data_IF_022472299372
#
_entry.id   IF_022472299372
#
_cell.length_a   1.000
_cell.length_b   1.000
_cell.length_c   1.000
_cell.angle_alpha   90.00
_cell.angle_beta   90.00
_cell.angle_gamma   90.00
#
_symmetry.space_group_name_H-M   'P 1'
#
loop_
_entity.id
_entity.type
_entity.pdbx_description
1 polymer ?
#
# COMPACT_ATOMS: atom_id res chain seq x y z
N UNK A 1 -10.68 17.59 -3.87
CA UNK A 1 -10.66 17.89 -2.34
C UNK A 1 -9.14 17.11 -2.25
N UNK A 2 -8.11 18.02 -1.41
CA UNK A 2 -6.72 17.19 -1.23
C UNK A 2 -6.75 16.49 0.23
N UNK A 3 -5.68 16.12 0.14
CA UNK A 3 -5.50 14.92 1.21
C UNK A 3 -4.96 15.27 2.34
N UNK A 4 -5.60 14.51 3.65
CA UNK A 4 -6.11 14.88 5.19
C UNK A 4 -4.35 14.70 5.66
N UNK A 5 -3.44 15.98 6.09
CA UNK A 5 -2.19 15.41 6.87
C UNK A 5 -2.24 15.44 8.00
N UNK A 6 -1.38 14.34 8.45
CA UNK A 6 -1.08 14.16 9.98
C UNK A 6 0.42 14.25 10.44
N UNK A 7 1.12 15.48 10.93
CA UNK A 7 2.76 15.59 11.59
C UNK A 7 3.37 14.35 12.24
N UNK A 8 4.72 14.04 12.12
CA UNK A 8 5.18 13.29 12.76
C UNK A 8 5.87 14.07 13.95
N UNK A 9 6.09 13.96 14.98
CA UNK A 9 6.51 14.37 15.98
C UNK A 9 8.17 14.79 15.16
N UNK A 10 8.88 15.67 15.68
CA UNK A 10 10.57 16.49 15.38
C UNK A 10 10.95 15.26 16.28
N UNK A 11 11.42 13.67 16.18
CA UNK A 11 12.68 13.04 16.47
C UNK A 11 13.27 13.71 15.05
N UNK A 12 15.05 13.58 15.34
CA UNK A 12 16.16 13.57 14.79
C UNK A 12 16.22 12.49 13.55
N UNK A 13 16.03 12.60 12.35
CA UNK A 13 15.68 12.14 11.54
C UNK A 13 16.77 10.64 11.53
N UNK A 14 16.45 9.52 12.21
CA UNK A 14 17.09 8.25 12.04
C UNK A 14 17.32 7.56 10.39
N UNK A 15 19.19 7.36 10.33
CA UNK A 15 19.51 7.46 8.99
C UNK A 15 18.88 5.80 8.95
N UNK A 16 18.13 5.63 7.61
CA UNK A 16 17.29 4.85 7.60
C UNK A 16 17.69 3.62 6.90
N UNK A 17 18.82 3.38 6.72
CA UNK A 17 19.73 2.49 5.88
C UNK A 17 20.09 2.59 4.76
N UNK A 18 20.10 2.06 3.95
CA UNK A 18 21.12 1.80 2.30
C UNK A 18 19.34 1.51 1.30
N UNK A 19 19.62 2.29 0.74
CA UNK A 19 18.39 2.85 -0.32
C UNK A 19 17.74 1.29 -0.83
N UNK A 20 18.38 0.52 -1.49
CA UNK A 20 18.57 -0.91 -1.40
C UNK A 20 17.46 -1.73 -0.91
N UNK A 21 18.22 -1.84 0.61
CA UNK A 21 17.41 -2.95 1.55
C UNK A 21 16.34 -2.20 1.76
N UNK A 22 16.28 -0.42 1.97
CA UNK A 22 15.11 0.28 2.20
C UNK A 22 13.62 0.01 1.36
N UNK A 23 14.13 0.28 -0.20
CA UNK A 23 12.92 -0.52 -1.08
C UNK A 23 12.58 -2.00 -0.61
N UNK A 24 13.32 -2.53 -0.45
CA UNK A 24 13.03 -3.96 -0.19
C UNK A 24 11.72 -4.32 0.70
N UNK A 25 11.86 -3.79 1.48
CA UNK A 25 11.30 -3.59 3.55
C UNK A 25 9.97 -3.02 2.54
N UNK A 26 10.01 -1.36 1.76
CA UNK A 26 8.94 -1.02 1.56
C UNK A 26 8.21 -1.86 1.09
N UNK A 27 8.45 -2.04 -0.18
CA UNK A 27 7.95 -2.96 -1.08
C UNK A 27 7.19 -4.11 -0.79
N UNK A 28 7.94 -4.84 0.46
CA UNK A 28 7.30 -5.56 1.35
C UNK A 28 6.08 -5.08 1.88
N UNK A 29 5.95 -3.80 2.78
CA UNK A 29 5.05 -3.70 3.41
C UNK A 29 3.88 -3.26 2.48
N UNK A 30 4.51 -2.63 0.75
CA UNK A 30 3.41 -2.45 -0.10
C UNK A 30 1.79 -3.50 -0.25
N UNK A 31 2.66 -4.60 -0.44
CA UNK A 31 2.19 -5.60 -0.41
C UNK A 31 1.46 -6.00 0.37
N UNK A 32 1.87 -5.89 1.55
CA UNK A 32 1.09 -6.47 2.77
C UNK A 32 -0.37 -5.38 2.93
N UNK A 33 -0.04 -4.36 3.18
CA UNK A 33 -1.05 -2.67 3.23
C UNK A 33 -2.01 -3.12 2.48
N UNK A 34 -1.29 -3.49 0.87
CA UNK A 34 -2.67 -3.23 -0.29
C UNK A 34 -3.67 -4.69 0.10
N UNK A 35 -3.23 -5.95 0.85
CA UNK A 35 -3.86 -6.87 1.13
C UNK A 35 -5.08 -6.81 2.56
N UNK A 36 -4.35 -6.09 3.62
CA UNK A 36 -5.06 -5.42 4.24
C UNK A 36 -6.16 -4.59 3.93
N UNK A 37 -5.93 -3.65 3.27
CA UNK A 37 -7.26 -2.45 2.56
C UNK A 37 -7.82 -3.20 2.26
N UNK A 38 -7.73 -4.05 1.33
CA UNK A 38 -8.58 -5.06 0.44
C UNK A 38 -9.39 -5.72 1.74
N UNK A 39 -8.95 -6.71 2.75
CA UNK A 39 -9.64 -7.16 3.50
C UNK A 39 -10.42 -6.46 4.70
N UNK A 40 -10.13 -5.29 5.11
CA UNK A 40 -10.88 -4.20 5.91
C UNK A 40 -12.25 -4.11 5.20
N UNK A 41 -11.87 -3.08 3.64
CA UNK A 41 -12.75 -2.76 2.94
C UNK A 41 -13.91 -4.38 2.66
N UNK A 42 -13.44 -5.27 2.65
CA UNK A 42 -14.47 -6.26 2.37
C UNK A 42 -15.46 -7.07 3.76
N UNK A 43 -14.72 -6.39 4.88
CA UNK A 43 -15.73 -6.82 6.43
C UNK A 43 -16.58 -5.50 6.40
N UNK A 44 -15.78 -4.49 5.70
CA UNK A 44 -16.65 -3.32 6.21
C UNK A 44 -17.93 -3.16 5.24
N UNK A 45 -18.11 -3.60 4.13
CA UNK A 45 -19.07 -3.18 2.93
C UNK A 45 -19.98 -4.95 3.85
N UNK A 46 -19.53 -6.19 4.14
CA UNK A 46 -20.30 -6.81 3.99
C UNK A 46 -20.65 -6.50 5.81
N UNK A 47 -20.49 -6.14 6.94
CA UNK A 47 -21.23 -5.47 8.03
C UNK A 47 -22.09 -4.61 7.91
N UNK A 48 -21.51 -3.51 6.84
CA UNK A 48 -23.42 -2.37 6.46
C UNK A 48 -24.20 -3.13 5.84
N UNK A 49 -23.99 -3.95 4.56
CA UNK A 49 -25.00 -5.34 3.87
C UNK A 49 -25.76 -5.52 5.21
N UNK A 50 -24.80 -5.96 6.06
CA UNK A 50 -25.58 -6.95 7.15
C UNK A 50 -26.56 -5.99 7.85
N UNK A 51 -26.15 -5.30 8.21
CA UNK A 51 -27.33 -3.76 9.31
C UNK A 51 -28.16 -3.35 8.49
N UNK A 52 -27.87 -2.93 6.96
CA UNK A 52 -29.03 -2.33 6.38
C UNK A 52 -29.79 -2.95 5.11
N UNK A 53 -29.43 -4.60 5.00
CA UNK A 53 -30.12 -5.20 4.33
C UNK A 53 -30.03 -4.43 2.96
N UNK A 54 -28.67 -3.34 2.57
CA UNK A 54 -28.58 -2.78 1.21
C UNK A 54 -27.15 -3.09 0.72
N UNK A 55 -27.17 -3.91 -0.47
CA UNK A 55 -25.92 -3.92 -1.37
C UNK A 55 -25.79 -2.46 -1.25
N UNK A 56 -23.73 -2.41 -1.51
CA UNK A 56 -23.19 -1.65 -1.22
C UNK A 56 -21.87 -1.30 -2.11
N UNK A 57 -21.50 -0.83 -3.05
CA UNK A 57 -20.54 -0.76 -4.46
C UNK A 57 -19.29 -0.39 -3.78
N UNK A 58 -18.74 -0.96 -3.72
CA UNK A 58 -17.09 -1.17 -3.58
C UNK A 58 -16.57 0.42 -4.40
N UNK A 59 -16.99 0.68 -5.31
CA UNK A 59 -16.90 2.05 -5.57
C UNK A 59 -17.03 3.01 -5.51
N UNK A 60 -18.59 2.61 -4.55
CA UNK A 60 -18.97 3.99 -4.23
C UNK A 60 -18.03 3.87 -2.60
N UNK A 61 -17.42 2.99 -1.98
CA UNK A 61 -16.76 3.00 -0.85
C UNK A 61 -15.14 3.49 -0.89
N UNK A 62 -14.46 3.52 -2.10
CA UNK A 62 -13.10 3.26 -2.36
C UNK A 62 -13.10 4.45 -3.66
N UNK A 63 -11.66 4.64 -3.71
CA UNK A 63 -11.21 5.74 -4.40
C UNK A 63 -9.53 4.95 -4.51
N UNK A 64 -9.06 5.00 -5.89
CA UNK A 64 -7.54 4.45 -6.37
C UNK A 64 -6.62 5.96 -6.01
N UNK A 65 -7.15 6.51 -4.72
CA UNK A 65 -6.20 7.66 -4.44
C UNK A 65 -6.07 7.93 -2.70
N UNK A 66 -4.90 7.90 -2.18
CA UNK A 66 -5.02 7.94 -0.65
C UNK A 66 -5.87 9.12 -0.38
N UNK A 67 -6.73 9.15 0.37
CA UNK A 67 -7.53 10.22 1.66
C UNK A 67 -6.30 10.96 2.87
N UNK A 68 -5.92 9.77 2.88
CA UNK A 68 -4.71 9.92 4.51
C UNK A 68 -3.62 10.20 3.83
N UNK A 69 -2.51 11.08 4.42
CA UNK A 69 -1.23 11.04 5.02
C UNK A 69 -0.90 10.89 6.11
N UNK A 70 0.28 9.95 6.69
CA UNK A 70 1.36 10.46 7.52
C UNK A 70 2.58 11.11 7.11
N UNK A 71 2.70 12.11 7.52
CA UNK A 71 4.12 12.75 7.55
C UNK A 71 4.22 13.57 5.71
N UNK A 72 5.20 14.53 6.06
CA UNK A 72 4.92 15.02 4.53
C UNK A 72 6.40 14.95 4.16
N UNK A 73 6.56 15.54 2.68
CA UNK A 73 7.94 15.23 1.92
C UNK A 73 9.17 16.19 2.52
N UNK A 74 10.06 16.20 2.20
CA UNK A 74 11.11 17.24 2.67
C UNK A 74 12.10 17.94 1.44
N UNK A 75 12.44 18.85 1.37
CA UNK A 75 13.11 19.58 0.66
C UNK A 75 14.13 20.02 1.13
N UNK A 76 15.24 19.87 1.24
CA UNK A 76 16.76 20.50 1.68
C UNK A 76 17.35 21.03 0.24
N UNK A 77 17.63 22.48 0.58
CA UNK A 77 18.43 23.27 -0.24
C UNK A 77 19.88 23.28 0.24
N UNK A 78 20.56 22.30 1.37
CA UNK A 78 22.00 22.30 1.91
C UNK A 78 22.79 21.41 0.96
N UNK A 79 23.88 22.50 0.49
CA UNK A 79 24.72 21.51 -0.93
C UNK A 79 25.44 20.59 -0.35
N UNK A 80 25.89 19.98 0.82
CA UNK A 80 25.69 19.00 1.01
C UNK A 80 25.41 17.78 0.88
N UNK A 81 24.42 17.88 0.53
CA UNK A 81 22.83 16.63 0.07
C UNK A 81 23.18 16.18 -1.26
N UNK A 82 23.23 15.58 -1.60
CA UNK A 82 23.36 14.44 -3.05
C UNK A 82 22.37 14.66 -3.71
N UNK A 83 22.00 14.98 -5.08
CA UNK A 83 20.58 15.02 -5.41
C UNK A 83 20.57 13.23 -5.96
N UNK A 84 19.57 12.76 -6.41
CA UNK A 84 19.05 11.74 -6.84
C UNK A 84 19.49 11.33 -8.30
N UNK A 85 20.76 10.44 -8.44
CA UNK A 85 21.23 10.64 -9.88
C UNK A 85 20.61 9.21 -10.53
N UNK A 86 19.72 9.82 -11.64
CA UNK A 86 19.28 8.25 -12.74
C UNK A 86 19.88 7.41 -13.30
N UNK A 87 20.95 7.93 -13.57
CA UNK A 87 21.82 7.37 -14.12
C UNK A 87 23.01 6.86 -13.62
N UNK A 88 23.68 6.66 -12.29
CA UNK A 88 23.85 6.16 -11.33
C UNK A 88 24.06 5.18 -10.90
N UNK A 89 24.13 3.60 -10.75
CA UNK A 89 23.28 1.98 -10.65
C UNK A 89 24.00 2.34 -9.09
N UNK A 90 25.14 3.04 -8.42
CA UNK A 90 25.17 2.71 -7.44
C UNK A 90 24.26 3.68 -6.23
N UNK A 91 23.18 3.79 -6.58
CA UNK A 91 22.13 4.75 -6.24
C UNK A 91 21.49 4.18 -4.98
N UNK A 92 21.53 2.89 -5.68
CA UNK A 92 20.79 2.00 -4.30
C UNK A 92 21.81 1.96 -2.99
N UNK A 93 22.87 1.97 -2.75
CA UNK A 93 23.88 1.79 -2.01
C UNK A 93 23.98 3.17 -1.09
N UNK A 94 23.68 4.34 -1.55
CA UNK A 94 23.27 5.24 -1.19
C UNK A 94 22.21 5.49 0.28
N UNK A 95 22.49 6.22 1.27
CA UNK A 95 21.57 6.23 2.22
C UNK A 95 20.24 6.82 1.92
N UNK A 96 18.98 5.55 2.53
CA UNK A 96 17.93 6.28 1.79
C UNK A 96 17.53 8.13 2.38
N UNK A 97 17.74 8.70 3.32
CA UNK A 97 17.75 9.81 4.24
C UNK A 97 18.22 10.70 3.21
N UNK A 98 19.66 10.68 2.72
CA UNK A 98 20.73 11.32 1.83
C UNK A 98 20.10 12.04 1.10
N UNK A 99 19.11 12.34 0.24
CA UNK A 99 18.92 12.40 -0.86
C UNK A 99 18.04 13.80 -0.70
N UNK A 100 18.52 15.20 -1.78
CA UNK A 100 17.75 16.44 -1.31
C UNK A 100 16.11 16.78 -1.68
N UNK A 101 15.50 15.66 -2.48
CA UNK A 101 14.42 15.42 -1.80
C UNK A 101 13.65 14.41 -1.65
N UNK A 102 12.64 13.95 -0.71
CA UNK A 102 12.28 13.49 -0.47
C UNK A 102 10.59 13.22 -0.35
N UNK A 103 10.22 12.51 -1.07
CA UNK A 103 8.90 12.38 -0.55
C UNK A 103 7.91 11.29 0.27
N UNK A 104 6.93 11.74 0.94
CA UNK A 104 5.95 10.64 1.92
C UNK A 104 5.40 9.81 0.94
N UNK A 105 6.16 8.33 1.17
CA UNK A 105 5.90 7.34 0.26
C UNK A 105 4.39 6.36 0.40
N UNK A 106 3.99 6.53 -0.20
CA UNK A 106 2.64 5.83 0.74
C UNK A 106 2.84 4.20 0.33
N UNK A 107 2.22 3.70 1.37
CA UNK A 107 2.97 2.17 1.60
C UNK A 107 1.23 1.22 0.47
N UNK A 108 -0.49 1.63 0.61
CA UNK A 108 -1.40 1.87 -0.09
C UNK A 108 -1.38 2.98 -0.48
N UNK A 109 -1.65 3.54 -1.89
CA UNK A 109 -2.38 4.56 -2.18
C UNK A 109 -3.61 4.57 -2.94
N UNK A 110 -4.07 3.91 -1.94
CA UNK A 110 -6.00 3.85 -2.15
C UNK A 110 -6.43 4.71 -0.96
N UNK A 111 -7.84 4.91 -1.23
CA UNK A 111 -8.46 5.83 -0.03
C UNK A 111 -10.11 5.64 -0.23
N UNK A 112 -10.94 6.11 0.84
CA UNK A 112 -12.04 5.94 1.29
C UNK A 112 -12.89 7.11 0.70
N UNK A 113 -13.80 7.14 -0.07
CA UNK A 113 -14.76 8.22 -0.69
C UNK A 113 -15.63 8.79 0.65
N UNK A 114 -15.07 10.33 0.71
CA UNK A 114 -15.85 10.96 1.99
C UNK A 114 -17.20 10.52 2.16
N UNK A 115 -17.88 10.77 1.15
CA UNK A 115 -19.76 10.29 1.36
C UNK A 115 -19.63 8.62 2.02
N UNK A 116 -19.14 8.08 1.91
CA UNK A 116 -18.80 6.35 2.81
C UNK A 116 -18.17 6.37 3.65
N UNK A 117 -17.20 7.68 4.19
CA UNK A 117 -17.14 7.57 5.78
C UNK A 117 -17.83 7.98 6.76
N UNK A 118 -19.02 9.34 5.88
CA UNK A 118 -19.83 10.10 6.59
C UNK A 118 -20.93 8.89 6.58
N UNK A 119 -21.31 7.67 6.18
CA UNK A 119 -22.31 6.87 6.06
C UNK A 119 -21.62 5.78 7.26
N UNK A 120 -20.88 5.63 7.40
CA UNK A 120 -20.17 4.75 8.72
C UNK A 120 -20.77 5.13 9.81
N UNK A 121 -20.14 6.23 9.84
CA UNK A 121 -20.11 7.18 11.04
C UNK A 121 -21.76 7.06 11.37
N UNK A 122 -22.76 7.77 10.78
CA UNK A 122 -23.62 7.59 11.01
C UNK A 122 -24.35 6.27 11.49
N UNK A 123 -24.22 5.02 10.59
CA UNK A 123 -24.41 3.56 11.18
C UNK A 123 -23.72 3.33 12.43
N UNK A 124 -22.92 3.90 12.52
CA UNK A 124 -22.07 3.12 13.72
C UNK A 124 -23.11 3.98 14.79
N UNK A 125 -23.21 4.64 15.14
CA UNK A 125 -24.44 5.63 15.92
C UNK A 125 -25.80 5.21 15.90
N UNK A 126 -26.65 5.31 14.91
CA UNK A 126 -27.90 4.61 14.35
C UNK A 126 -27.76 2.88 14.99
N UNK A 127 -26.90 2.60 14.85
CA UNK A 127 -26.97 0.81 14.87
C UNK A 127 -26.19 0.34 16.52
N UNK A 128 -25.80 1.90 16.98
CA UNK A 128 -25.01 1.39 18.01
C UNK A 128 -23.94 0.22 17.79
N UNK A 129 -23.09 0.41 16.89
CA UNK A 129 -22.21 0.01 15.99
C UNK A 129 -20.69 0.30 16.69
N UNK A 130 -20.03 -0.60 17.97
CA UNK A 130 -18.66 -0.75 17.60
C UNK A 130 -17.49 -0.89 16.98
N UNK A 131 -18.16 -2.27 16.24
CA UNK A 131 -17.00 -2.47 15.20
C UNK A 131 -16.74 -1.52 13.78
N UNK A 132 -17.86 -0.76 13.44
CA UNK A 132 -17.88 0.01 12.20
C UNK A 132 -16.82 1.00 12.58
N UNK A 133 -16.39 1.87 13.97
CA UNK A 133 -15.93 2.50 13.72
C UNK A 133 -14.24 1.95 13.93
N UNK A 134 -14.18 0.90 14.29
CA UNK A 134 -12.48 0.20 14.66
C UNK A 134 -12.35 -0.11 13.21
N UNK A 135 -13.41 -1.15 12.43
CA UNK A 135 -12.63 -1.21 10.97
C UNK A 135 -12.45 -0.26 10.32
N UNK A 136 -13.00 0.70 9.95
CA UNK A 136 -12.98 2.28 9.30
C UNK A 136 -11.76 3.12 9.45
N UNK A 137 -11.11 2.92 11.06
CA UNK A 137 -9.49 2.85 11.38
C UNK A 137 -8.88 1.88 11.03
N UNK A 138 -9.08 0.68 11.14
CA UNK A 138 -7.54 0.26 10.38
C UNK A 138 -7.77 0.30 9.19
N UNK A 139 -9.01 0.43 8.28
CA UNK A 139 -8.32 0.80 6.71
C UNK A 139 -8.23 2.00 6.61
N UNK A 140 -8.48 3.03 6.95
CA UNK A 140 -7.98 4.14 6.85
C UNK A 140 -6.23 4.25 7.53
N UNK A 141 -6.09 3.43 8.50
CA UNK A 141 -4.36 3.10 9.03
C UNK A 141 -3.32 2.93 7.78
N UNK A 142 -4.32 1.64 7.04
CA UNK A 142 -3.48 1.28 6.23
C UNK A 142 -3.40 2.03 4.61
N UNK A 143 -4.44 3.18 4.55
CA UNK A 143 -4.44 3.72 3.72
C UNK A 143 -3.42 5.37 4.31
N UNK A 144 -3.16 5.11 5.35
CA UNK A 144 -2.38 6.82 5.82
C UNK A 144 -1.04 6.56 5.56
N UNK A 145 -0.16 5.66 6.19
CA UNK A 145 0.81 4.76 6.31
C UNK A 145 1.78 5.23 5.43
N UNK A 146 3.25 6.29 5.55
CA UNK A 146 3.74 6.46 4.41
C UNK A 146 5.12 5.87 4.98
N UNK A 147 6.34 5.95 4.31
CA UNK A 147 7.97 5.86 3.98
C UNK A 147 8.34 7.27 3.47
N UNK A 148 9.31 7.84 3.74
CA UNK A 148 10.10 8.97 3.69
C UNK A 148 11.12 8.26 2.25
N UNK A 149 10.98 8.38 1.03
CA UNK A 149 11.95 8.15 -0.23
C UNK A 149 12.08 9.07 -0.79
N UNK A 150 13.37 8.72 -1.86
CA UNK A 150 13.46 9.89 -2.79
C UNK A 150 12.15 10.02 -3.68
N UNK A 151 12.08 11.19 -3.54
CA UNK A 151 11.16 11.47 -4.88
C UNK A 151 10.64 11.20 -6.29
N UNK A 152 12.27 10.45 -6.86
CA UNK A 152 12.24 9.93 -8.30
C UNK A 152 11.60 8.23 -7.95
N UNK A 153 11.79 7.94 -6.71
CA UNK A 153 11.00 6.08 -5.89
C UNK A 153 9.29 6.72 -6.32
N UNK A 154 9.02 7.67 -5.43
CA UNK A 154 7.39 8.32 -5.35
C UNK A 154 6.92 8.32 -6.87
N UNK A 155 7.34 9.09 -7.81
CA UNK A 155 7.06 9.32 -9.24
C UNK A 155 7.27 8.08 -10.21
N UNK A 156 8.05 7.08 -9.38
CA UNK A 156 8.49 6.28 -10.53
C UNK A 156 7.90 4.56 -10.13
N UNK A 157 8.77 3.92 -9.62
CA UNK A 157 8.43 2.91 -9.19
C UNK A 157 7.21 2.56 -8.47
N UNK A 158 6.95 3.03 -7.65
CA UNK A 158 5.48 3.36 -6.45
C UNK A 158 4.98 3.59 -7.02
N UNK A 159 4.47 4.54 -8.42
CA UNK A 159 3.93 5.17 -9.43
C UNK A 159 3.08 3.60 -10.03
N UNK A 160 4.06 2.62 -10.67
CA UNK A 160 3.38 1.28 -11.24
C UNK A 160 2.68 0.80 -9.88
N UNK A 161 3.32 0.74 -9.14
CA UNK A 161 2.86 -0.13 -8.05
C UNK A 161 1.03 0.74 -7.12
N UNK A 162 1.15 1.86 -7.26
CA UNK A 162 0.00 2.59 -7.40
C UNK A 162 -1.09 2.26 -8.63
N UNK A 163 -0.47 1.81 -9.68
CA UNK A 163 -1.53 1.75 -10.86
C UNK A 163 -2.48 0.33 -11.16
N UNK A 164 -1.12 -0.70 -10.19
CA UNK A 164 -1.62 -2.30 -10.08
C UNK A 164 -2.26 -2.32 -8.72
N UNK A 165 -2.01 -1.40 -7.77
CA UNK A 165 -3.11 -1.48 -6.69
C UNK A 165 -4.27 -1.03 -6.84
N UNK A 166 -4.76 -0.07 -8.35
CA UNK A 166 -5.76 0.29 -8.05
C UNK A 166 -6.80 -0.30 -8.90
N UNK A 167 -6.00 -1.36 -10.18
CA UNK A 167 -6.47 -1.89 -10.86
C UNK A 167 -6.92 -3.69 -9.90
N UNK A 168 -6.36 -4.01 -9.49
CA UNK A 168 -6.25 -5.05 -9.09
C UNK A 168 -7.40 -4.88 -7.80
N UNK A 169 -7.60 -3.91 -6.86
CA UNK A 169 -8.49 -3.78 -5.93
C UNK A 169 -9.90 -4.25 -5.99
N UNK A 170 -10.87 -3.48 -7.10
CA UNK A 170 -12.07 -3.47 -7.17
C UNK A 170 -12.06 -5.27 -7.99
N UNK A 171 -10.96 -5.80 -8.75
CA UNK A 171 -10.95 -6.68 -9.34
C UNK A 171 -11.15 -7.97 -8.43
N UNK A 172 -10.59 -8.21 -7.07
CA UNK A 172 -9.83 -8.95 -6.03
C UNK A 172 -11.38 -8.80 -5.56
N UNK A 173 -11.71 -7.52 -5.10
CA UNK A 173 -13.19 -6.98 -3.98
C UNK A 173 -14.45 -8.06 -4.73
N UNK A 174 -14.59 -7.82 -6.14
CA UNK A 174 -15.57 -8.06 -7.12
C UNK A 174 -15.71 -9.99 -7.51
N UNK A 175 -14.76 -10.43 -7.72
CA UNK A 175 -14.78 -11.93 -7.85
C UNK A 175 -14.90 -13.33 -6.96
N UNK A 176 -15.50 -12.69 -5.71
CA UNK A 176 -16.14 -13.46 -4.77
C UNK A 176 -14.87 -14.32 -3.78
N UNK A 177 -13.69 -14.34 -4.27
CA UNK A 177 -12.87 -15.32 -3.64
C UNK A 177 -11.94 -14.55 -2.46
N UNK A 178 -11.77 -15.11 -1.21
CA UNK A 178 -10.98 -14.87 -0.07
C UNK A 178 -10.15 -13.99 -1.22
N UNK A 179 -10.38 -12.76 -0.41
CA UNK A 179 -8.70 -11.54 -0.05
C UNK A 179 -7.60 -12.23 -0.18
N UNK A 180 -7.58 -12.88 1.08
CA UNK A 180 -5.75 -13.87 1.01
C UNK A 180 -6.12 -14.98 0.56
N UNK A 181 -5.96 -14.81 -0.86
CA UNK A 181 -5.80 -16.44 -1.24
C UNK A 181 -4.70 -17.14 -2.35
N UNK A 182 -3.95 -17.61 -2.05
CA UNK A 182 -2.71 -17.91 -3.07
C UNK A 182 -3.17 -17.53 -4.62
N UNK A 183 -4.17 -16.98 -5.19
CA UNK A 183 -4.65 -16.98 -6.72
C UNK A 183 -4.36 -15.60 -6.47
N UNK A 184 -4.69 -15.20 -5.45
CA UNK A 184 -4.48 -13.32 -5.79
C UNK A 184 -3.00 -13.19 -5.55
N UNK A 185 -2.47 -13.56 -4.67
CA UNK A 185 -0.99 -13.44 -4.61
C UNK A 185 0.09 -13.79 -5.66
N UNK A 186 -0.46 -14.84 -6.40
CA UNK A 186 -0.26 -15.49 -7.77
C UNK A 186 -0.50 -14.55 -8.96
N UNK A 187 -1.27 -13.86 -9.01
CA UNK A 187 -2.00 -12.85 -10.00
C UNK A 187 -1.26 -11.42 -9.63
N UNK A 188 -1.21 -10.93 -8.22
CA UNK A 188 -0.22 -9.49 -7.99
C UNK A 188 0.90 -9.68 -8.27
N UNK A 189 1.31 -11.19 -8.11
CA UNK A 189 2.56 -11.03 -8.71
C UNK A 189 2.82 -11.08 -9.97
N UNK A 190 2.28 -11.72 -11.05
CA UNK A 190 2.32 -11.90 -12.02
C UNK A 190 2.34 -10.54 -12.94
N UNK A 191 1.08 -9.94 -12.51
CA UNK A 191 0.77 -8.46 -13.26
C UNK A 191 1.97 -7.44 -12.57
N UNK A 192 2.31 -7.33 -11.40
CA UNK A 192 2.96 -6.30 -11.28
C UNK A 192 4.75 -6.35 -11.90
N UNK A 193 5.03 -7.90 -12.03
CA UNK A 193 6.41 -8.25 -12.69
C UNK A 193 6.30 -7.66 -13.67
N UNK A 194 5.25 -7.79 -14.62
CA UNK A 194 4.68 -8.04 -16.25
C UNK A 194 5.10 -6.20 -16.08
N UNK A 195 4.34 -5.47 -15.59
CA UNK A 195 4.45 -4.22 -15.55
C UNK A 195 5.75 -2.91 -15.53
N UNK A 196 6.70 -4.20 -13.95
CA UNK A 196 7.85 -3.54 -13.51
C UNK A 196 8.73 -3.87 -14.24
N UNK A 197 8.85 -5.14 -14.31
CA UNK A 197 9.56 -5.53 -16.20
C UNK A 197 10.05 -4.18 -17.14
N UNK A 198 8.62 -4.00 -17.59
CA UNK A 198 8.06 -3.30 -18.80
C UNK A 198 8.50 -1.85 -18.56
N UNK A 199 8.67 -1.70 -17.19
CA UNK A 199 9.08 0.10 -16.93
C UNK A 199 10.88 -0.04 -16.76
N UNK A 200 10.85 -1.26 -16.15
CA UNK A 200 12.35 -1.15 -16.09
C UNK A 200 13.50 -1.26 -17.64
N UNK A 201 12.35 -1.64 -18.57
CA UNK A 201 13.38 -2.14 -20.00
C UNK A 201 13.40 -0.65 -20.63
N UNK A 202 11.87 0.06 -20.17
CA UNK A 202 12.06 1.46 -20.95
C UNK A 202 13.17 2.37 -20.06
N UNK A 203 13.10 2.31 -18.65
CA UNK A 203 14.86 2.90 -18.22
C UNK A 203 16.09 2.97 -18.74
N UNK A 204 16.32 1.32 -19.05
CA UNK A 204 17.45 1.14 -19.80
C UNK A 204 17.72 1.30 -21.04
N UNK A 205 16.70 1.65 -21.62
CA UNK A 205 16.79 1.92 -23.04
C UNK A 205 16.60 4.19 -23.21
N UNK A 206 16.56 4.59 -22.31
CA UNK A 206 16.70 6.14 -21.09
C UNK A 206 18.15 6.12 -20.64
N UNK A 207 19.06 5.21 -20.77
CA UNK A 207 20.21 5.49 -19.91
C UNK A 207 19.90 5.76 -18.24
N UNK A 208 19.21 5.28 -17.77
CA UNK A 208 18.39 5.49 -16.51
C UNK A 208 18.77 4.37 -15.53
N UNK A 209 19.95 4.10 -15.65
CA UNK A 209 20.52 2.64 -14.67
C UNK A 209 20.51 2.70 -13.38
N UNK A 210 20.42 4.10 -12.70
CA UNK A 210 20.07 3.93 -11.18
C UNK A 210 18.67 3.96 -10.85
N UNK A 211 17.71 4.39 -11.75
CA UNK A 211 16.26 4.06 -10.97
C UNK A 211 16.27 2.46 -11.82
N UNK A 212 16.29 2.37 -13.14
CA UNK A 212 16.43 0.94 -13.82
C UNK A 212 16.69 -0.10 -12.08
N UNK A 213 17.64 0.26 -10.99
CA UNK A 213 18.33 -0.36 -10.06
C UNK A 213 17.23 -0.40 -8.93
N UNK A 214 17.07 0.47 -8.92
CA UNK A 214 15.74 0.78 -7.81
C UNK A 214 14.40 -0.15 -8.12
N UNK A 215 14.36 -0.21 -9.52
CA UNK A 215 12.94 -0.91 -10.04
C UNK A 215 13.41 -2.76 -9.64
N UNK A 216 14.71 -3.27 -9.67
CA UNK A 216 15.19 -4.36 -9.55
C UNK A 216 14.92 -4.40 -8.31
N UNK A 217 14.80 -3.61 -6.94
CA UNK A 217 14.49 -4.29 -5.69
C UNK A 217 13.05 -4.45 -5.15
N UNK A 218 12.11 -4.26 -6.68
CA UNK A 218 10.57 -4.36 -6.39
C UNK A 218 10.34 -5.26 -6.71
N UNK A 219 11.22 -5.92 -8.60
CA UNK A 219 11.37 -7.16 -8.97
C UNK A 219 11.49 -7.76 -7.70
N UNK A 220 12.44 -7.63 -7.31
CA UNK A 220 12.88 -9.12 -6.62
C UNK A 220 11.88 -9.49 -5.13
N UNK A 221 11.38 -8.57 -4.75
CA UNK A 221 9.92 -9.24 -4.06
C UNK A 221 8.95 -9.47 -4.73
N UNK A 222 8.38 -8.20 -5.62
CA UNK A 222 7.60 -9.33 -5.99
C UNK A 222 6.99 -10.39 -7.04
N UNK A 223 8.79 -10.56 -7.58
CA UNK A 223 8.64 -11.68 -8.25
C UNK A 223 9.10 -13.25 -7.46
N UNK A 224 9.10 -12.63 -6.02
CA UNK A 224 9.72 -14.20 -5.30
C UNK A 224 8.00 -14.23 -4.12
N UNK A 225 7.15 -13.39 -4.31
CA UNK A 225 5.50 -13.77 -3.55
C UNK A 225 5.25 -15.16 -3.90
N UNK A 226 5.09 -15.70 -5.02
CA UNK A 226 4.33 -17.16 -5.22
C UNK A 226 5.66 -18.38 -4.26
N UNK A 227 6.87 -18.03 -4.37
CA UNK A 227 7.81 -18.69 -3.70
C UNK A 227 7.88 -18.42 -2.43
N UNK A 228 7.53 -17.74 -1.94
CA UNK A 228 7.14 -17.58 -0.32
C UNK A 228 5.71 -17.52 0.20
N UNK A 229 5.38 -19.17 0.08
CA UNK A 229 4.21 -19.46 0.34
C UNK A 229 4.20 -18.69 2.31
N UNK A 230 5.39 -18.87 3.06
CA UNK A 230 5.41 -17.74 4.61
C UNK A 230 4.69 -16.90 4.49
N UNK A 231 4.59 -15.75 3.40
CA UNK A 231 4.05 -14.58 3.54
C UNK A 231 2.48 -14.43 3.57
N UNK A 232 1.97 -15.44 2.41
CA UNK A 232 0.82 -15.45 2.62
C UNK A 232 0.41 -16.02 4.03
N UNK A 233 1.21 -17.31 4.29
CA UNK A 233 1.02 -17.68 5.98
C UNK A 233 0.59 -17.04 7.22
N UNK A 234 1.99 -16.21 6.74
CA UNK A 234 1.94 -14.94 7.68
C UNK A 234 0.96 -13.85 8.21
N UNK A 235 0.11 -13.22 7.36
CA UNK A 235 -0.59 -12.90 6.79
C UNK A 235 -2.04 -13.25 7.16
N UNK A 236 -2.00 -14.18 7.00
CA UNK A 236 -3.50 -15.48 7.24
C UNK A 236 -3.29 -15.63 8.54
N UNK A 237 -2.06 -16.28 9.11
CA UNK A 237 -2.82 -16.25 10.49
C UNK A 237 -2.75 -15.24 11.24
N UNK A 238 -2.09 -14.04 11.08
CA UNK A 238 -2.22 -12.81 12.04
C UNK A 238 -3.48 -12.38 11.67
N UNK A 239 -4.31 -12.76 10.47
CA UNK A 239 -5.85 -12.43 10.21
C UNK A 239 -6.73 -13.64 10.67
N UNK A 240 -6.10 -14.77 11.33
CA UNK A 240 -7.25 -15.68 11.99
C UNK A 240 -7.63 -15.31 13.23
N UNK A 241 -6.33 -14.88 13.67
CA UNK A 241 -7.03 -14.27 14.95
C UNK A 241 -7.73 -13.21 15.33
N UNK A 242 -8.02 -12.46 14.26
CA UNK A 242 -9.13 -11.16 14.29
C UNK A 242 -10.15 -11.79 14.05
N UNK A 243 -10.13 -12.61 13.00
CA UNK A 243 -11.53 -13.15 12.46
C UNK A 243 -12.14 -14.02 13.71
N UNK A 244 -11.36 -14.56 14.34
CA UNK A 244 -11.98 -15.70 15.57
C UNK A 244 -12.14 -14.49 16.93
N UNK A 245 -11.48 -13.23 17.09
CA UNK A 245 -11.73 -12.10 17.81
C UNK A 245 -12.99 -11.68 17.49
N UNK A 246 -13.36 -11.37 16.38
CA UNK A 246 -14.71 -10.72 15.94
C UNK A 246 -15.60 -11.66 15.29
N UNK A 247 -15.74 -13.33 15.27
CA UNK A 247 -16.69 -13.87 14.69
C UNK A 247 -17.17 -13.87 13.37
N UNK A 248 -15.99 -13.90 12.79
CA UNK A 248 -15.69 -13.48 10.92
C UNK A 248 -15.82 -14.92 10.40
N UNK A 249 -16.59 -15.45 9.51
CA UNK A 249 -16.11 -16.56 8.89
C UNK A 249 -15.10 -16.47 7.67
N UNK A 250 -14.01 -17.26 8.45
CA UNK A 250 -12.49 -17.34 8.18
C UNK A 250 -12.73 -18.07 6.40
N UNK A 251 -13.54 -18.73 6.31
CA UNK A 251 -13.25 -19.10 4.69
C UNK A 251 -13.50 -18.60 3.92
N UNK A 252 -14.82 -17.20 4.49
CA UNK A 252 -14.89 -16.18 3.81
C UNK A 252 -13.86 -15.22 3.45
N UNK A 253 -13.16 -14.66 4.40
CA UNK A 253 -12.23 -13.61 4.57
C UNK A 253 -10.63 -14.51 4.18
N UNK A 254 -10.51 -15.29 4.34
CA UNK A 254 -8.69 -15.89 4.35
C UNK A 254 -8.65 -17.08 3.99
N UNK A 255 -9.58 -18.54 3.35
CA UNK A 255 -9.51 -19.52 3.07
C UNK A 255 -9.60 -19.81 1.72
#
# INVERSE_FOLDING_TARGET
>A
MGRIKESIPNSAAIRSGVLGEVLVKHTRERVHVFFLFAYFANILKDRIESLTGQTVSYTDMLQVKATHQIGTGTRRSTPTIDPFDETDPNVVNMWATEFRKLDAAHFCNLGIKTPFRNQVANLAISQNDALLPKWLKNLESTAKDTRQLPQRINIGPDRIVDILHGDLIFQYLSDGTPIISPDHFVNYSNQGLTRLQAYRGRLANENKHGLAACVDCYISVIGSLPEINDKYEDLKDGLRFECEAYNLDTARYIL
#
